data_IF_660478478937
#
_entry.id   IF_660478478937
#
_cell.length_a   1.000
_cell.length_b   1.000
_cell.length_c   1.000
_cell.angle_alpha   90.00
_cell.angle_beta   90.00
_cell.angle_gamma   90.00
#
_symmetry.space_group_name_H-M   'P 1'
#
loop_
_entity.id
_entity.type
_entity.pdbx_description
1 polymer ?
#
# COMPACT_ATOMS: atom_id res chain seq x y z
N UNK A 1 -26.22 -7.61 -11.76
CA UNK A 1 -27.57 -8.05 -11.35
C UNK A 1 -27.54 -8.51 -9.64
N UNK A 2 -26.31 -8.98 -9.14
CA UNK A 2 -25.59 -8.92 -7.48
C UNK A 2 -24.94 -8.48 -7.19
N UNK A 3 -23.98 -7.85 -8.10
CA UNK A 3 -22.36 -6.92 -8.18
C UNK A 3 -22.73 -5.64 -7.06
N UNK A 4 -24.19 -5.09 -7.17
CA UNK A 4 -24.29 -3.87 -6.09
C UNK A 4 -24.80 -4.81 -4.76
N UNK A 5 -24.65 -6.07 -4.69
CA UNK A 5 -25.37 -5.89 -3.05
C UNK A 5 -24.30 -6.98 -2.44
N UNK A 6 -23.05 -6.94 -2.71
CA UNK A 6 -21.85 -8.02 -2.67
C UNK A 6 -20.78 -6.45 -2.07
N UNK A 7 -21.14 -6.10 -0.83
CA UNK A 7 -20.04 -5.20 0.02
C UNK A 7 -18.61 -5.85 0.29
N UNK A 8 -18.36 -7.13 0.77
CA UNK A 8 -17.05 -7.87 0.88
C UNK A 8 -17.33 -9.24 0.09
N UNK A 9 -15.65 -9.58 0.67
CA UNK A 9 -15.40 -11.09 0.64
C UNK A 9 -16.21 -12.30 1.00
N UNK A 10 -16.85 -11.43 2.25
CA UNK A 10 -17.90 -12.90 3.18
C UNK A 10 -19.21 -12.83 2.11
N UNK A 11 -19.48 -11.99 1.96
CA UNK A 11 -20.56 -12.06 0.82
C UNK A 11 -20.52 -13.15 0.20
N UNK A 12 -19.59 -13.10 -1.17
CA UNK A 12 -19.29 -14.25 -1.77
C UNK A 12 -18.68 -15.56 -1.45
N UNK A 13 -18.39 -15.83 0.44
CA UNK A 13 -17.97 -16.76 0.96
C UNK A 13 -19.70 -17.41 1.63
N UNK A 14 -20.50 -16.25 1.65
CA UNK A 14 -21.46 -17.30 2.62
C UNK A 14 -22.60 -17.58 1.31
N UNK A 15 -22.57 -16.86 -0.17
CA UNK A 15 -23.36 -18.08 -1.58
C UNK A 15 -22.50 -18.85 -1.35
N UNK A 16 -21.29 -18.76 -1.28
CA UNK A 16 -20.84 -20.65 -1.61
C UNK A 16 -21.15 -21.28 -0.42
N UNK A 17 -21.11 -20.86 0.60
CA UNK A 17 -21.94 -21.58 1.96
C UNK A 17 -23.18 -22.40 1.17
N UNK A 18 -23.87 -21.34 1.01
CA UNK A 18 -25.67 -21.50 0.57
C UNK A 18 -25.94 -23.36 -0.31
N UNK A 19 -24.99 -23.20 -1.33
CA UNK A 19 -25.45 -24.73 -1.75
C UNK A 19 -24.25 -24.89 -3.02
N UNK A 20 -24.37 -25.96 -3.33
CA UNK A 20 -23.07 -27.01 -4.10
C UNK A 20 -22.92 -25.86 -5.78
N UNK A 21 -23.81 -25.81 -6.15
CA UNK A 21 -24.24 -24.97 -7.21
C UNK A 21 -23.79 -23.61 -7.12
N UNK A 22 -24.10 -22.81 -5.87
CA UNK A 22 -23.28 -21.42 -6.11
C UNK A 22 -21.70 -21.76 -5.51
N UNK A 23 -21.40 -22.27 -5.02
CA UNK A 23 -19.78 -23.00 -4.88
C UNK A 23 -18.98 -22.90 -6.18
N UNK A 24 -19.83 -23.96 -7.24
CA UNK A 24 -19.35 -24.22 -8.52
C UNK A 24 -19.32 -22.89 -9.19
N UNK A 25 -20.39 -21.81 -9.26
CA UNK A 25 -20.47 -20.92 -9.89
C UNK A 25 -19.49 -20.14 -9.09
N UNK A 26 -19.28 -19.58 -8.06
CA UNK A 26 -18.87 -18.30 -7.58
C UNK A 26 -17.59 -18.47 -6.94
N UNK A 27 -16.97 -19.53 -6.59
CA UNK A 27 -15.53 -19.67 -6.20
C UNK A 27 -13.84 -18.84 -7.39
N UNK A 28 -14.37 -19.13 -8.24
CA UNK A 28 -13.32 -18.37 -9.00
C UNK A 28 -13.46 -16.68 -9.04
N UNK A 29 -14.75 -15.75 -9.15
CA UNK A 29 -15.39 -14.55 -8.89
C UNK A 29 -14.80 -14.34 -7.22
N UNK A 30 -14.99 -15.08 -6.49
CA UNK A 30 -14.48 -15.22 -5.12
C UNK A 30 -12.88 -15.00 -5.09
N UNK A 31 -12.27 -16.25 -5.52
CA UNK A 31 -10.84 -15.85 -5.71
C UNK A 31 -10.29 -14.84 -5.89
N UNK A 32 -10.68 -13.98 -7.17
CA UNK A 32 -10.09 -13.09 -8.12
C UNK A 32 -10.75 -12.04 -6.91
N UNK A 33 -11.88 -11.93 -6.02
CA UNK A 33 -12.08 -10.93 -5.09
C UNK A 33 -11.36 -10.88 -4.14
N UNK A 34 -10.75 -11.85 -3.38
CA UNK A 34 -10.08 -11.79 -2.37
C UNK A 34 -8.38 -11.36 -3.16
N UNK A 35 -7.84 -12.58 -4.23
CA UNK A 35 -6.45 -12.27 -4.53
C UNK A 35 -6.15 -11.37 -5.21
N UNK A 36 -7.02 -11.08 -6.19
CA UNK A 36 -6.80 -10.11 -7.48
C UNK A 36 -5.90 -8.97 -7.31
N UNK A 37 -5.88 -8.05 -6.18
CA UNK A 37 -5.70 -6.85 -5.58
C UNK A 37 -5.07 -7.15 -3.98
N UNK A 38 -4.02 -7.03 -4.24
CA UNK A 38 -2.99 -7.00 -2.56
C UNK A 38 -2.63 -5.54 -2.23
N UNK A 39 -3.24 -5.18 -0.98
CA UNK A 39 -2.37 -3.93 -0.75
C UNK A 39 -1.11 -4.19 0.16
N UNK A 40 -0.29 -3.17 0.27
CA UNK A 40 0.52 -3.53 1.06
C UNK A 40 0.88 -2.23 1.83
N UNK A 41 0.86 -2.23 3.12
CA UNK A 41 1.09 -1.03 3.95
C UNK A 41 3.41 -1.24 4.32
N UNK A 42 3.47 -0.63 4.90
CA UNK A 42 4.78 -0.14 5.91
C UNK A 42 4.85 -0.80 6.85
N UNK A 43 4.49 -2.41 7.21
CA UNK A 43 4.41 -2.86 8.11
C UNK A 43 4.93 -4.26 8.03
N UNK A 44 5.63 -5.35 8.97
CA UNK A 44 5.93 -6.51 8.79
C UNK A 44 4.83 -7.26 8.35
N UNK A 45 4.16 -7.36 9.30
CA UNK A 45 2.65 -7.86 9.19
C UNK A 45 2.05 -8.21 7.27
N UNK A 46 2.56 -6.80 7.04
CA UNK A 46 1.62 -6.47 5.18
C UNK A 46 2.55 -7.45 4.45
N UNK A 47 4.54 -7.40 4.94
CA UNK A 47 5.20 -8.14 3.58
C UNK A 47 5.17 -9.75 4.24
N UNK A 48 5.09 -9.84 5.26
CA UNK A 48 4.92 -11.24 5.28
C UNK A 48 3.78 -12.36 4.77
N UNK A 49 2.27 -11.42 5.12
CA UNK A 49 0.96 -11.80 4.36
C UNK A 49 1.23 -12.26 3.16
N UNK A 50 1.88 -10.57 2.27
CA UNK A 50 2.39 -11.33 0.98
C UNK A 50 2.95 -11.89 0.61
N UNK A 51 4.26 -12.41 0.92
CA UNK A 51 5.23 -13.35 1.17
C UNK A 51 4.29 -15.07 1.01
N UNK A 52 3.44 -14.95 2.31
CA UNK A 52 2.80 -16.13 2.28
C UNK A 52 1.76 -16.46 1.41
N UNK A 53 1.24 -15.26 1.04
CA UNK A 53 0.24 -15.68 -0.06
C UNK A 53 1.22 -15.93 -1.67
N UNK A 54 2.56 -15.37 -1.92
CA UNK A 54 3.19 -16.00 -3.22
C UNK A 54 3.53 -17.12 -2.82
N UNK A 55 3.30 -17.68 -1.96
CA UNK A 55 3.98 -18.99 -1.66
C UNK A 55 3.08 -19.82 -1.45
N UNK A 56 1.98 -19.64 -1.58
CA UNK A 56 0.82 -20.57 -1.01
C UNK A 56 0.60 -21.96 -2.08
N UNK A 57 0.16 -23.28 -1.12
CA UNK A 57 0.75 -24.16 -2.12
C UNK A 57 -0.71 -24.73 -2.98
N UNK A 58 -1.53 -23.95 -2.61
CA UNK A 58 -3.21 -23.88 -3.21
C UNK A 58 -2.69 -23.03 -4.71
N UNK A 59 -1.98 -22.49 -5.13
CA UNK A 59 -2.06 -21.52 -6.10
C UNK A 59 -2.75 -19.93 -6.09
N UNK A 60 -2.70 -19.72 -4.96
CA UNK A 60 -3.60 -18.12 -5.26
C UNK A 60 -2.88 -17.11 -5.10
N UNK A 61 -1.39 -17.62 -5.09
CA UNK A 61 -0.11 -16.55 -6.29
C UNK A 61 -0.51 -16.11 -7.06
N UNK A 62 -1.41 -17.35 -8.11
CA UNK A 62 -1.92 -17.11 -9.82
C UNK A 62 -2.93 -15.86 -9.68
N UNK A 63 -3.73 -15.61 -8.60
CA UNK A 63 -4.87 -14.49 -8.61
C UNK A 63 -3.97 -13.43 -8.72
N UNK A 64 -2.90 -13.07 -8.03
CA UNK A 64 -2.59 -12.06 -7.70
C UNK A 64 -1.92 -10.79 -9.08
N UNK A 65 -2.99 -10.14 -9.55
CA UNK A 65 -2.74 -9.18 -10.54
C UNK A 65 -2.28 -7.90 -10.32
N UNK A 66 -2.43 -7.31 -9.10
CA UNK A 66 -2.32 -6.39 -8.75
C UNK A 66 -1.79 -5.66 -7.32
N UNK A 67 -0.82 -4.90 -7.06
CA UNK A 67 -0.70 -4.96 -5.90
C UNK A 67 -0.59 -3.46 -5.78
N UNK A 68 -1.33 -2.49 -4.57
CA UNK A 68 -1.40 -1.65 -4.17
C UNK A 68 -0.69 -1.49 -2.89
N UNK A 69 0.62 -0.34 -3.17
CA UNK A 69 1.76 0.08 -2.21
C UNK A 69 1.11 1.52 -1.36
N UNK A 70 0.85 1.40 -0.03
CA UNK A 70 0.82 2.39 0.90
C UNK A 70 1.66 2.77 1.54
N UNK A 71 2.46 3.73 1.05
CA UNK A 71 3.63 4.84 2.04
C UNK A 71 3.11 4.75 3.18
N UNK A 72 2.05 4.46 3.98
CA UNK A 72 1.43 4.55 5.15
C UNK A 72 1.52 3.51 5.95
N UNK A 73 1.25 3.11 7.10
CA UNK A 73 1.76 2.00 8.08
C UNK A 73 0.25 2.45 9.28
N UNK A 74 -0.58 1.02 8.88
CA UNK A 74 -1.48 0.71 9.66
C UNK A 74 -1.16 0.98 11.29
N UNK A 75 0.08 1.55 11.86
CA UNK A 75 0.09 1.70 13.43
C UNK A 75 0.93 3.12 13.51
N UNK A 76 0.17 3.65 12.88
CA UNK A 76 0.92 5.24 13.08
C UNK A 76 0.45 5.68 14.58
N UNK A 77 1.62 6.49 15.22
CA UNK A 77 1.76 6.69 16.87
C UNK A 77 1.41 8.19 16.66
N UNK A 78 0.20 8.44 17.03
CA UNK A 78 -0.21 9.81 17.04
C UNK A 78 1.06 10.58 18.70
N UNK A 79 2.18 11.12 18.34
CA UNK A 79 2.99 11.92 18.85
C UNK A 79 2.33 13.23 19.25
N UNK A 80 1.54 13.66 18.21
CA UNK A 80 0.48 15.12 18.22
C UNK A 80 -0.90 14.26 18.73
N UNK A 81 -1.62 14.12 19.54
CA UNK A 81 -3.05 13.98 19.83
C UNK A 81 -3.38 13.10 19.99
N UNK A 82 -2.61 11.71 20.50
CA UNK A 82 -3.31 10.40 20.53
C UNK A 82 -4.41 10.68 22.27
N UNK A 83 -3.54 11.78 23.17
CA UNK A 83 -4.43 11.27 24.09
C UNK A 83 -5.59 12.09 23.89
N UNK A 84 -5.45 13.09 22.95
CA UNK A 84 -7.39 13.94 22.41
C UNK A 84 -8.09 12.71 21.97
N UNK A 85 -7.49 11.62 20.78
CA UNK A 85 -8.07 10.90 20.69
C UNK A 85 -8.46 9.67 21.35
N UNK A 86 -8.06 9.53 22.01
CA UNK A 86 -7.97 8.26 23.29
C UNK A 86 -8.97 8.90 24.18
N UNK A 87 -8.57 10.16 24.50
CA UNK A 87 -9.96 10.94 25.50
C UNK A 87 -11.34 10.99 25.42
N UNK A 88 -11.40 11.44 23.84
CA UNK A 88 -12.17 11.09 22.95
C UNK A 88 -13.05 9.58 22.82
N UNK A 89 -12.54 8.96 22.60
CA UNK A 89 -12.46 7.40 22.82
C UNK A 89 -13.19 7.25 24.34
N UNK A 90 -12.83 7.44 25.11
CA UNK A 90 -12.82 7.28 26.62
C UNK A 90 -14.01 8.22 26.79
N UNK A 91 -13.90 9.11 26.70
CA UNK A 91 -15.52 9.93 27.20
C UNK A 91 -16.15 9.86 26.09
N UNK A 92 -16.62 8.90 24.93
CA UNK A 92 -17.55 8.80 24.15
C UNK A 92 -18.19 10.30 23.85
N UNK A 93 -16.64 10.63 23.19
CA UNK A 93 -17.47 12.28 22.26
C UNK A 93 -18.35 12.50 21.77
N UNK A 94 -19.50 13.34 21.87
CA UNK A 94 -20.79 13.48 21.34
C UNK A 94 -21.58 12.11 21.23
N UNK A 95 -21.00 11.45 21.98
CA UNK A 95 -21.71 9.73 21.61
C UNK A 95 -20.83 8.83 20.89
N UNK A 96 -20.10 8.99 19.93
CA UNK A 96 -19.71 8.54 18.40
C UNK A 96 -19.01 7.27 18.90
N UNK A 97 -18.34 7.28 20.07
CA UNK A 97 -17.61 5.91 20.23
C UNK A 97 -18.72 5.01 21.14
N UNK A 98 -19.86 4.95 21.26
CA UNK A 98 -20.17 3.66 22.23
C UNK A 98 -20.53 2.56 21.91
N UNK A 99 -20.40 2.79 19.84
CA UNK A 99 -20.75 0.92 19.99
C UNK A 99 -19.17 0.51 19.49
N UNK A 100 -17.99 1.00 19.56
CA UNK A 100 -16.64 0.70 18.50
C UNK A 100 -15.94 1.26 19.67
N UNK A 101 -16.08 1.52 21.39
CA UNK A 101 -14.78 2.34 21.89
C UNK A 101 -14.07 1.38 22.41
N UNK A 102 -14.33 -0.42 23.02
CA UNK A 102 -12.98 -1.40 22.74
C UNK A 102 -12.33 -1.22 21.84
N UNK A 103 -12.87 -1.43 20.74
CA UNK A 103 -12.45 -2.05 19.32
C UNK A 103 -11.18 -0.59 19.21
N UNK A 104 -11.74 1.04 19.01
CA UNK A 104 -10.89 1.83 18.86
C UNK A 104 -9.70 2.04 19.55
N UNK A 105 -9.92 1.53 21.48
CA UNK A 105 -8.90 1.46 22.10
C UNK A 105 -7.62 0.39 21.94
N UNK A 106 -8.33 -0.87 21.77
CA UNK A 106 -7.44 -1.96 21.47
C UNK A 106 -7.12 -1.56 20.23
N UNK A 107 -7.57 -1.18 18.99
CA UNK A 107 -6.36 -0.37 17.99
C UNK A 107 -5.39 0.31 18.63
N UNK A 108 -5.62 1.40 19.11
CA UNK A 108 -5.03 2.00 19.62
C UNK A 108 -3.72 1.76 20.22
N UNK A 109 -3.81 0.21 21.09
CA UNK A 109 -2.95 0.31 22.01
C UNK A 109 -1.86 -0.75 21.31
N UNK A 110 -2.65 -1.26 20.00
CA UNK A 110 -1.77 -2.50 19.03
C UNK A 110 -0.86 -1.24 18.20
N UNK A 111 -1.40 -0.17 17.60
CA UNK A 111 -0.67 0.75 16.92
C UNK A 111 0.72 1.31 17.47
N UNK A 112 0.34 1.93 18.89
CA UNK A 112 1.20 2.35 19.48
C UNK A 112 2.57 1.45 19.88
N UNK A 113 2.66 -0.08 20.06
CA UNK A 113 3.58 -1.01 20.50
C UNK A 113 4.09 -1.48 18.74
N UNK A 114 3.53 -1.54 17.86
CA UNK A 114 3.76 -1.45 16.65
C UNK A 114 4.41 -0.44 16.29
N UNK A 115 4.25 0.61 16.52
CA UNK A 115 4.87 1.45 15.89
C UNK A 115 6.34 1.68 15.62
N UNK A 116 7.51 1.34 16.58
CA UNK A 116 8.61 0.75 17.07
C UNK A 116 9.43 -0.26 16.15
N UNK A 117 8.37 -1.03 15.71
CA UNK A 117 8.55 -2.38 14.73
C UNK A 117 8.89 -1.66 13.50
N UNK A 118 7.46 -0.83 13.12
CA UNK A 118 7.91 -0.34 11.84
C UNK A 118 9.11 0.25 11.69
N UNK A 119 9.36 0.96 12.78
CA UNK A 119 10.83 2.33 12.51
C UNK A 119 12.02 1.09 12.12
N UNK A 120 12.20 -0.21 13.32
CA UNK A 120 13.37 -0.70 12.59
C UNK A 120 13.16 -1.71 11.38
N UNK A 121 12.49 -1.65 11.15
CA UNK A 121 11.93 -2.79 9.52
C UNK A 121 12.58 -1.87 8.74
N UNK A 122 12.45 -0.17 8.52
CA UNK A 122 12.34 0.84 7.40
C UNK A 122 13.87 1.03 7.58
N UNK A 123 14.85 1.02 9.05
CA UNK A 123 16.13 1.19 9.30
C UNK A 123 16.97 0.01 8.61
N UNK A 124 16.25 -0.81 9.07
CA UNK A 124 17.02 -2.48 8.34
C UNK A 124 17.51 -2.23 6.95
N UNK A 125 16.18 -1.59 6.24
CA UNK A 125 15.80 -2.00 4.75
C UNK A 125 15.40 -3.41 4.39
N UNK A 126 14.46 -4.04 5.42
CA UNK A 126 14.03 -5.32 5.25
C UNK A 126 12.84 -5.53 4.32
N UNK A 127 12.31 -4.58 4.14
CA UNK A 127 11.21 -4.30 2.99
C UNK A 127 11.74 -4.45 1.64
N UNK A 128 12.35 -4.22 1.29
CA UNK A 128 12.85 -4.36 -0.39
C UNK A 128 13.79 -6.00 -0.47
N UNK A 129 13.96 -6.45 0.28
CA UNK A 129 14.27 -8.21 0.52
C UNK A 129 12.80 -9.01 0.52
N UNK A 130 12.30 -8.76 1.42
CA UNK A 130 10.82 -8.75 1.39
C UNK A 130 9.81 -8.89 0.26
N UNK A 131 10.20 -7.63 -0.23
CA UNK A 131 9.08 -7.32 -1.76
C UNK A 131 9.71 -8.36 -2.49
N UNK A 132 10.98 -8.00 -2.86
CA UNK A 132 11.60 -8.68 -3.95
C UNK A 132 11.46 -10.43 -3.96
N UNK A 133 11.72 -10.92 -2.78
CA UNK A 133 11.19 -12.16 -2.70
C UNK A 133 9.79 -12.94 -2.46
N UNK A 134 8.73 -12.24 -2.52
CA UNK A 134 7.19 -12.18 -2.69
C UNK A 134 6.69 -11.87 -4.10
N UNK A 135 7.66 -11.35 -4.45
CA UNK A 135 7.28 -11.10 -6.02
C UNK A 135 7.41 -11.96 -7.16
N UNK A 136 8.62 -12.86 -6.56
CA UNK A 136 9.37 -13.65 -7.34
C UNK A 136 7.96 -14.97 -7.90
N UNK A 137 6.66 -14.94 -6.70
CA UNK A 137 6.15 -15.89 -6.55
C UNK A 137 4.38 -15.35 -7.83
N UNK A 138 4.49 -14.42 -7.74
CA UNK A 138 3.05 -13.44 -8.26
C UNK A 138 3.52 -13.78 -9.74
N UNK A 139 3.39 -14.97 -10.67
CA UNK A 139 3.49 -15.20 -12.36
C UNK A 139 2.56 -14.14 -13.04
N UNK A 140 1.49 -13.76 -12.61
CA UNK A 140 0.12 -13.14 -13.09
C UNK A 140 0.07 -11.37 -13.10
N UNK A 141 1.10 -11.18 -11.74
CA UNK A 141 1.08 -9.65 -11.45
C UNK A 141 1.20 -9.00 -12.72
N UNK A 142 0.26 -8.03 -12.54
CA UNK A 142 0.25 -6.97 -14.11
C UNK A 142 0.69 -5.51 -13.79
N UNK A 143 0.38 -5.46 -12.76
CA UNK A 143 0.04 -3.52 -12.08
C UNK A 143 0.66 -3.36 -10.61
N UNK A 144 1.53 -2.23 -10.44
CA UNK A 144 1.74 -1.70 -9.38
C UNK A 144 1.25 -0.04 -8.88
N UNK A 145 1.02 0.06 -8.11
CA UNK A 145 0.02 1.31 -7.68
C UNK A 145 0.39 1.50 -6.46
N UNK A 146 1.44 2.79 -5.98
CA UNK A 146 1.84 3.45 -5.29
C UNK A 146 1.44 4.38 -4.91
N UNK A 147 0.81 4.63 -3.48
CA UNK A 147 -0.08 5.96 -2.95
C UNK A 147 0.39 6.15 -1.64
N UNK A 148 0.68 7.78 -1.92
CA UNK A 148 1.18 8.12 -0.67
C UNK A 148 0.12 8.20 0.60
N UNK A 149 -0.81 7.99 0.32
CA UNK A 149 -1.83 8.52 1.78
C UNK A 149 -2.89 7.21 1.04
N UNK A 150 -3.74 7.24 2.44
CA UNK A 150 -4.61 5.98 2.45
C UNK A 150 -6.19 7.25 2.27
N UNK A 151 -5.59 8.47 1.91
CA UNK A 151 -6.89 9.04 1.69
C UNK A 151 -7.60 8.60 -0.16
N UNK A 152 -6.91 8.38 -0.43
CA UNK A 152 -6.69 7.95 -2.13
C UNK A 152 -6.87 6.30 -2.21
N UNK A 153 -6.95 5.58 -1.05
CA UNK A 153 -7.07 4.38 -1.14
C UNK A 153 -8.43 3.75 -0.38
N UNK A 154 -8.91 2.69 -1.17
CA UNK A 154 -10.37 2.40 -0.29
C UNK A 154 -9.93 2.04 1.45
N UNK A 155 -10.92 1.92 2.12
CA UNK A 155 -11.21 1.91 3.40
C UNK A 155 -10.14 0.49 3.89
N UNK A 156 -10.06 0.00 4.89
CA UNK A 156 -9.07 -1.37 5.18
C UNK A 156 -10.31 -2.46 5.33
N UNK A 157 -10.77 -3.76 4.67
CA UNK A 157 -11.15 -4.42 4.80
C UNK A 157 -11.58 -5.06 6.15
N UNK A 158 -12.80 -5.87 6.58
CA UNK A 158 -12.26 -6.82 7.84
C UNK A 158 -10.90 -7.96 7.77
N UNK A 159 -10.92 -8.47 6.37
CA UNK A 159 -9.65 -9.54 6.27
C UNK A 159 -8.28 -8.51 7.00
N UNK A 160 -8.45 -6.98 6.48
CA UNK A 160 -6.87 -6.21 7.25
C UNK A 160 -6.77 -6.12 8.60
N UNK A 161 -8.18 -5.45 8.77
CA UNK A 161 -8.30 -4.94 10.27
C UNK A 161 -7.78 -6.35 10.90
N UNK A 162 -8.46 -7.43 10.86
CA UNK A 162 -7.46 -9.06 11.48
C UNK A 162 -6.21 -8.77 11.26
N UNK A 163 -5.69 -8.56 10.36
CA UNK A 163 -4.14 -9.01 9.85
C UNK A 163 -3.56 -7.94 10.50
N UNK A 164 -3.77 -6.73 11.08
CA UNK A 164 -2.96 -5.99 11.40
C UNK A 164 -3.14 -5.61 12.87
N UNK A 165 -4.93 -5.97 13.31
CA UNK A 165 -5.58 -5.71 14.68
C UNK A 165 -6.15 -7.05 15.48
N UNK A 166 -5.30 -8.14 15.27
CA UNK A 166 -6.14 -9.85 15.67
C UNK A 166 -7.24 -9.87 16.64
N UNK A 167 -6.50 -9.06 17.78
CA UNK A 167 -6.99 -9.14 18.98
C UNK A 167 -8.42 -8.01 18.69
N UNK A 168 -8.73 -7.57 17.75
CA UNK A 168 -10.23 -6.87 17.65
C UNK A 168 -11.27 -8.26 17.62
N UNK A 169 -10.80 -9.34 16.42
CA UNK A 169 -11.95 -10.34 16.89
C UNK A 169 -13.08 -10.33 15.80
N UNK A 170 -12.63 -9.39 14.80
CA UNK A 170 -14.15 -9.14 13.65
C UNK A 170 -13.73 -10.78 13.36
N UNK A 171 -15.18 -11.54 13.53
CA UNK A 171 -15.48 -12.32 12.94
C UNK A 171 -15.91 -12.42 11.24
N UNK A 172 -16.31 -13.43 10.40
CA UNK A 172 -16.87 -13.41 9.42
C UNK A 172 -18.69 -13.27 9.20
N UNK A 173 -18.95 -12.37 8.75
CA UNK A 173 -20.14 -11.64 8.46
C UNK A 173 -20.67 -10.76 9.29
N UNK A 174 -19.47 -10.25 10.52
CA UNK A 174 -19.75 -9.34 11.18
C UNK A 174 -19.63 -8.05 10.24
N UNK A 175 -20.66 -7.06 9.69
CA UNK A 175 -20.52 -5.94 9.38
C UNK A 175 -19.91 -4.72 10.11
N UNK A 176 -18.57 -4.15 9.71
CA UNK A 176 -17.93 -2.99 9.98
C UNK A 176 -18.42 -1.63 10.25
N UNK A 177 -18.24 -1.48 11.51
CA UNK A 177 -18.88 -0.07 12.13
C UNK A 177 -18.22 1.29 10.85
N UNK A 178 -19.52 2.01 10.62
CA UNK A 178 -19.15 3.09 9.61
C UNK A 178 -17.75 3.84 9.88
N UNK A 179 -17.86 3.95 11.36
CA UNK A 179 -16.68 4.26 11.87
C UNK A 179 -15.28 4.15 11.38
N UNK A 180 -15.21 2.95 11.29
CA UNK A 180 -13.88 1.58 10.54
C UNK A 180 -14.09 2.13 9.13
N UNK A 181 -15.62 2.10 8.49
CA UNK A 181 -15.52 1.78 7.10
C UNK A 181 -15.36 3.26 6.31
N UNK A 182 -15.62 4.47 6.86
CA UNK A 182 -15.71 5.42 5.72
C UNK A 182 -14.35 6.41 5.95
N UNK A 183 -13.69 5.83 6.78
CA UNK A 183 -12.18 6.56 7.10
C UNK A 183 -12.44 7.51 8.05
N UNK A 184 -13.22 7.32 8.65
CA UNK A 184 -13.68 8.37 9.92
C UNK A 184 -13.41 8.40 11.18
N UNK A 185 -12.34 7.20 11.42
CA UNK A 185 -11.35 6.87 12.52
C UNK A 185 -10.03 7.22 11.98
N UNK A 186 -9.93 7.37 10.55
CA UNK A 186 -8.57 7.72 9.83
C UNK A 186 -8.67 9.20 9.60
N UNK A 187 -9.90 10.43 9.76
CA UNK A 187 -9.90 11.52 9.43
C UNK A 187 -10.03 12.15 10.47
N UNK A 188 -10.75 11.87 11.52
CA UNK A 188 -10.57 11.88 12.92
C UNK A 188 -9.35 12.02 13.58
N UNK A 189 -8.30 13.25 13.18
CA UNK A 189 -7.33 13.85 13.67
C UNK A 189 -6.21 12.74 13.16
N UNK A 190 -6.20 12.29 12.23
CA UNK A 190 -5.71 11.54 10.97
C UNK A 190 -4.52 10.39 11.83
N UNK A 191 -5.34 9.10 11.60
CA UNK A 191 -5.28 7.72 12.05
C UNK A 191 -4.80 7.70 10.35
N UNK A 192 -3.66 6.94 10.62
CA UNK A 192 -2.97 7.04 9.03
C UNK A 192 -2.48 8.03 7.68
N UNK A 193 -2.03 9.22 8.26
CA UNK A 193 -1.52 9.83 7.89
C UNK A 193 0.18 9.60 7.90
N UNK A 194 0.55 9.10 6.35
CA UNK A 194 1.77 8.70 6.11
C UNK A 194 2.70 9.51 6.52
N UNK A 195 3.61 9.25 7.35
CA UNK A 195 4.77 9.59 6.92
C UNK A 195 5.87 10.25 7.76
N UNK A 196 5.19 11.33 8.56
CA UNK A 196 5.97 12.17 9.46
C UNK A 196 7.44 11.72 10.28
N UNK A 197 7.09 10.26 10.50
CA UNK A 197 7.53 9.48 11.73
C UNK A 197 9.30 9.33 10.92
N UNK A 198 9.71 9.64 9.90
CA UNK A 198 11.35 9.69 10.06
C UNK A 198 11.92 11.02 9.82
N UNK A 199 11.35 11.39 9.17
CA UNK A 199 11.63 13.08 9.30
C UNK A 199 11.36 13.74 10.50
N UNK A 200 10.41 13.38 11.33
CA UNK A 200 10.31 14.71 12.61
C UNK A 200 10.56 13.66 13.81
N UNK A 201 10.59 12.77 14.12
CA UNK A 201 11.37 11.35 15.11
C UNK A 201 12.76 11.53 15.10
N UNK A 202 13.31 11.76 14.04
CA UNK A 202 15.11 11.68 13.99
C UNK A 202 15.04 13.24 13.88
N UNK A 203 16.48 13.81 14.36
CA UNK A 203 16.42 14.88 14.41
C UNK A 203 16.38 15.70 12.92
N UNK A 204 16.18 17.05 12.48
CA UNK A 204 16.40 17.43 11.18
C UNK A 204 17.76 17.47 10.66
N UNK A 205 18.61 16.91 10.83
CA UNK A 205 19.79 16.41 9.83
C UNK A 205 20.14 15.79 9.23
N UNK A 206 19.00 14.84 9.34
CA UNK A 206 18.99 13.68 8.24
C UNK A 206 18.11 13.78 7.03
N UNK A 207 18.88 14.11 6.06
CA UNK A 207 18.41 14.25 4.82
C UNK A 207 17.81 12.86 3.80
N UNK A 208 18.03 11.95 4.21
CA UNK A 208 17.60 10.68 4.22
C UNK A 208 15.93 10.57 4.28
N UNK A 209 15.40 11.71 4.37
CA UNK A 209 13.81 11.47 4.87
C UNK A 209 12.92 11.39 3.88
N UNK A 210 12.99 11.08 2.26
CA UNK A 210 12.06 10.54 1.61
C UNK A 210 12.64 9.53 0.62
N UNK A 211 13.81 9.09 0.59
CA UNK A 211 14.51 8.61 -0.49
C UNK A 211 14.25 7.17 -0.52
N UNK A 212 13.70 6.51 0.12
CA UNK A 212 13.67 5.02 0.91
C UNK A 212 12.31 4.34 -0.14
N UNK A 213 11.04 5.15 -0.09
CA UNK A 213 9.86 4.67 -0.30
C UNK A 213 9.76 4.12 -1.57
N UNK A 214 9.63 5.09 -2.48
CA UNK A 214 9.71 5.11 -3.73
C UNK A 214 10.82 4.33 -4.52
N UNK A 215 11.76 4.21 -4.04
CA UNK A 215 12.60 3.17 -4.30
C UNK A 215 12.08 1.61 -4.12
N UNK A 216 11.68 1.24 -3.20
CA UNK A 216 11.15 0.01 -2.99
C UNK A 216 10.46 -0.55 -3.90
N UNK A 217 9.36 -0.55 -4.86
CA UNK A 217 8.97 -1.41 -5.50
C UNK A 217 9.02 -1.41 -7.08
N UNK A 218 9.96 -0.32 -7.38
CA UNK A 218 10.95 -0.35 -8.75
C UNK A 218 12.47 -0.92 -8.26
N UNK A 219 13.19 -0.69 -6.90
CA UNK A 219 14.16 -1.67 -6.79
C UNK A 219 13.81 -3.34 -6.46
N UNK A 220 12.63 -3.59 -6.17
CA UNK A 220 12.26 -4.58 -5.62
C UNK A 220 11.39 -5.74 -7.60
N UNK A 221 11.35 -5.30 -7.85
CA UNK A 221 10.72 -5.68 -9.24
C UNK A 221 11.88 -5.68 -10.22
N UNK A 222 13.49 -4.92 -10.35
CA UNK A 222 14.74 -5.10 -10.82
C UNK A 222 15.34 -6.51 -10.31
N UNK A 223 15.30 -6.17 -8.60
CA UNK A 223 15.91 -7.67 -7.61
C UNK A 223 15.25 -8.70 -8.29
N UNK A 224 13.61 -8.95 -8.35
CA UNK A 224 13.01 -10.06 -8.01
C UNK A 224 12.40 -10.83 -9.85
N UNK A 225 13.63 -9.83 -11.19
CA UNK A 225 13.49 -10.30 -12.43
C UNK A 225 12.18 -10.16 -13.16
N UNK A 226 10.84 -9.44 -12.29
CA UNK A 226 9.66 -9.50 -12.75
C UNK A 226 9.62 -8.81 -13.94
N UNK A 227 9.42 -9.53 -15.46
CA UNK A 227 9.34 -8.98 -16.48
C UNK A 227 7.72 -8.38 -17.30
N UNK A 228 6.86 -9.00 -16.68
CA UNK A 228 5.64 -9.05 -16.68
C UNK A 228 4.80 -7.67 -16.85
N UNK A 229 5.05 -6.70 -15.50
CA UNK A 229 4.59 -5.52 -15.47
C UNK A 229 4.36 -4.93 -17.15
N UNK A 230 2.87 -4.35 -16.81
CA UNK A 230 2.38 -3.85 -17.69
C UNK A 230 2.17 -2.42 -17.45
N UNK A 231 1.93 -1.86 -16.03
CA UNK A 231 1.03 -0.66 -15.40
C UNK A 231 1.61 -0.29 -14.12
N UNK A 232 2.46 0.53 -14.32
CA UNK A 232 2.86 1.31 -13.32
C UNK A 232 2.20 2.81 -12.74
N UNK A 233 1.58 2.90 -11.44
CA UNK A 233 0.88 4.05 -11.47
C UNK A 233 1.70 4.75 -9.92
N UNK A 234 1.90 6.14 -9.87
CA UNK A 234 2.37 6.92 -8.85
C UNK A 234 1.85 7.81 -8.66
N UNK A 235 1.06 7.77 -7.05
CA UNK A 235 0.38 8.63 -6.55
C UNK A 235 1.12 9.65 -6.05
N UNK A 236 1.17 10.93 -6.13
CA UNK A 236 1.61 11.69 -4.95
C UNK A 236 3.43 11.08 -4.68
N UNK A 237 4.12 11.53 -6.26
CA UNK A 237 5.59 11.60 -5.84
C UNK A 237 6.29 12.94 -5.60
N UNK A 238 6.63 13.35 -4.56
CA UNK A 238 7.94 14.04 -4.38
C UNK A 238 8.68 14.15 -5.06
N UNK A 239 8.94 15.06 -6.45
CA UNK A 239 9.51 14.53 -7.93
C UNK A 239 10.84 15.40 -7.22
N UNK A 240 10.69 15.95 -6.79
CA UNK A 240 11.91 16.99 -5.95
C UNK A 240 13.46 16.32 -5.90
N UNK A 241 12.86 14.77 -5.21
CA UNK A 241 13.83 14.08 -5.20
C UNK A 241 14.56 13.76 -6.51
N UNK A 242 15.60 14.08 -6.80
CA UNK A 242 16.35 12.84 -8.21
C UNK A 242 16.59 11.70 -8.18
N UNK A 243 16.68 11.11 -6.55
CA UNK A 243 17.23 9.84 -6.57
C UNK A 243 15.96 8.93 -7.28
N UNK A 244 15.33 9.72 -7.22
CA UNK A 244 13.40 9.00 -8.11
C UNK A 244 14.23 8.30 -9.54
N UNK A 245 14.92 8.96 -9.80
CA UNK A 245 15.09 8.55 -11.35
C UNK A 245 16.86 7.97 -11.54
N UNK A 246 17.27 7.75 -10.41
CA UNK A 246 18.80 6.98 -10.56
C UNK A 246 18.60 5.91 -10.67
N UNK A 247 18.72 5.18 -11.88
CA UNK A 247 19.44 4.24 -12.61
C UNK A 247 20.58 3.80 -12.48
N UNK A 248 21.36 4.79 -11.60
CA UNK A 248 23.42 4.12 -11.58
C UNK A 248 23.35 2.90 -10.71
N UNK A 249 22.14 2.91 -9.82
CA UNK A 249 22.88 1.81 -8.37
C UNK A 249 22.15 0.46 -9.55
N UNK A 250 21.93 0.51 -10.58
CA UNK A 250 21.18 -1.17 -11.11
C UNK A 250 21.90 -0.55 -12.89
N UNK A 251 21.99 -1.94 -13.03
CA UNK A 251 22.19 -2.24 -14.87
C UNK A 251 21.18 -1.76 -15.42
N UNK A 252 21.58 -0.40 -16.02
CA UNK A 252 20.73 -0.38 -17.38
C UNK A 252 19.38 -1.29 -18.21
N UNK A 253 20.89 -2.17 -18.63
CA UNK A 253 20.11 -3.51 -18.84
C UNK A 253 19.02 -3.97 -18.02
N UNK A 254 19.39 -4.04 -16.92
CA UNK A 254 18.39 -5.20 -15.85
C UNK A 254 16.80 -4.00 -16.20
N UNK A 255 16.79 -2.85 -16.18
CA UNK A 255 15.82 -2.09 -15.93
C UNK A 255 14.86 -1.93 -17.74
N UNK A 256 15.69 -2.04 -18.70
CA UNK A 256 14.83 -2.85 -20.02
C UNK A 256 14.46 -3.67 -20.09
N UNK A 257 15.30 -4.75 -19.46
CA UNK A 257 14.53 -6.21 -19.03
C UNK A 257 13.17 -6.14 -18.34
N UNK A 258 13.51 -5.39 -16.86
CA UNK A 258 12.05 -5.86 -16.52
C UNK A 258 11.18 -4.85 -16.71
N UNK A 259 11.07 -3.59 -17.18
CA UNK A 259 10.33 -3.43 -17.94
C UNK A 259 9.86 -3.33 -19.28
N UNK A 260 10.24 -4.24 -19.98
CA UNK A 260 9.86 -4.56 -21.30
C UNK A 260 8.55 -4.65 -21.74
N UNK A 261 7.74 -4.95 -20.74
CA UNK A 261 6.16 -5.05 -20.79
C UNK A 261 5.20 -4.00 -20.71
N UNK A 262 6.74 -3.21 -19.96
CA UNK A 262 5.60 -1.81 -19.42
C UNK A 262 4.89 -0.45 -20.69
N UNK A 263 3.45 -0.54 -20.29
CA UNK A 263 2.61 -0.08 -21.48
C UNK A 263 1.79 1.28 -20.86
N UNK A 264 1.83 1.51 -19.54
CA UNK A 264 0.95 2.09 -19.17
C UNK A 264 2.36 3.05 -17.86
N UNK A 265 2.62 4.05 -17.78
CA UNK A 265 3.08 5.18 -16.76
C UNK A 265 2.46 5.88 -16.52
N UNK A 266 1.77 6.09 -15.32
CA UNK A 266 1.75 7.30 -14.74
C UNK A 266 2.36 7.79 -13.47
N UNK A 267 2.46 9.05 -13.47
CA UNK A 267 3.34 9.58 -12.52
C UNK A 267 2.35 11.17 -12.01
N UNK A 268 1.61 11.28 -10.81
CA UNK A 268 1.18 12.26 -10.18
C UNK A 268 1.26 12.76 -8.98
N UNK A 269 1.59 14.31 -9.04
CA UNK A 269 1.81 14.86 -8.14
C UNK A 269 3.30 15.62 -8.11
N UNK A 270 3.37 15.91 -9.62
CA UNK A 270 5.20 16.61 -9.92
C UNK A 270 5.55 18.09 -9.27
N UNK A 271 5.42 18.15 -7.87
CA UNK A 271 6.03 19.01 -7.40
C UNK A 271 7.60 19.51 -7.56
N UNK A 272 7.82 20.21 -8.97
CA UNK A 272 8.46 20.48 -9.32
C UNK A 272 9.01 21.68 -8.71
N UNK A 273 10.01 21.71 -7.38
CA UNK A 273 10.73 22.84 -7.00
C UNK A 273 11.36 23.79 -7.85
N UNK A 274 10.70 25.27 -8.07
CA UNK A 274 11.63 25.59 -9.15
C UNK A 274 13.18 26.29 -9.51
N UNK A 275 13.51 26.46 -8.43
CA UNK A 275 14.86 26.90 -8.47
C UNK A 275 15.93 25.71 -8.46
N UNK A 276 16.68 25.78 -9.61
CA UNK A 276 18.01 25.36 -10.12
C UNK A 276 18.25 23.53 -10.36
N UNK A 277 17.41 22.95 -9.71
CA UNK A 277 17.51 21.47 -9.67
C UNK A 277 16.96 20.25 -11.13
N UNK A 278 16.53 21.90 -11.95
CA UNK A 278 15.48 21.71 -13.16
C UNK A 278 16.53 20.85 -14.27
N UNK A 279 17.96 21.21 -14.30
CA UNK A 279 18.70 20.33 -15.04
C UNK A 279 18.78 18.96 -14.91
N UNK A 280 19.32 18.55 -13.82
CA UNK A 280 19.71 17.23 -13.12
C UNK A 280 18.64 16.45 -13.17
N UNK A 281 17.97 16.77 -12.56
CA UNK A 281 16.22 16.26 -13.16
C UNK A 281 16.01 15.40 -14.65
N UNK A 282 16.23 16.52 -15.56
CA UNK A 282 15.69 16.29 -16.80
C UNK A 282 16.24 15.58 -17.09
N UNK A 283 17.65 15.81 -17.07
CA UNK A 283 18.67 14.41 -17.58
C UNK A 283 18.44 13.27 -17.01
N UNK A 284 18.55 12.97 -15.62
CA UNK A 284 17.99 11.25 -15.08
C UNK A 284 16.13 11.39 -15.52
N UNK A 285 15.84 12.00 -15.63
CA UNK A 285 14.38 11.56 -16.13
C UNK A 285 14.17 11.50 -17.32
N UNK A 286 14.66 11.76 -18.55
CA UNK A 286 15.16 11.04 -19.93
C UNK A 286 15.83 10.07 -19.50
N UNK A 287 16.89 9.32 -19.16
CA UNK A 287 17.77 8.60 -18.99
C UNK A 287 16.81 7.31 -18.26
N UNK A 288 16.07 7.58 -17.41
CA UNK A 288 14.86 6.62 -16.92
C UNK A 288 13.95 6.17 -17.87
N UNK A 289 13.23 7.54 -18.33
CA UNK A 289 12.24 6.84 -19.86
C UNK A 289 13.04 6.33 -20.32
N UNK A 290 14.35 6.73 -20.83
CA UNK A 290 14.95 5.53 -21.90
C UNK A 290 15.10 4.54 -21.57
N UNK A 291 15.49 4.05 -19.97
CA UNK A 291 14.90 2.85 -19.91
C UNK A 291 14.15 2.04 -19.45
N UNK A 292 12.91 2.64 -19.42
CA UNK A 292 11.59 1.77 -18.78
C UNK A 292 10.51 2.20 -20.42
N UNK A 293 11.09 2.93 -20.88
CA UNK A 293 9.56 3.56 -22.17
C UNK A 293 9.83 3.44 -23.37
N UNK A 294 10.44 2.28 -23.88
CA UNK A 294 10.31 1.52 -25.25
C UNK A 294 9.13 1.15 -25.96
N UNK A 295 8.60 0.44 -24.75
CA UNK A 295 6.87 0.35 -25.01
C UNK A 295 5.92 0.74 -24.37
N UNK A 296 6.34 2.20 -24.08
CA UNK A 296 5.13 3.10 -23.17
C UNK A 296 4.05 3.20 -24.48
N UNK A 297 3.05 2.79 -24.14
CA UNK A 297 1.57 3.68 -24.80
C UNK A 297 1.18 4.79 -24.06
N UNK A 298 1.06 4.84 -22.78
CA UNK A 298 0.55 5.76 -22.49
C UNK A 298 1.26 6.25 -21.44
N UNK A 299 1.47 7.65 -21.13
CA UNK A 299 2.35 8.37 -20.33
C UNK A 299 1.66 9.40 -20.00
N UNK A 300 1.48 9.42 -18.56
CA UNK A 300 0.82 10.51 -18.07
C UNK A 300 1.33 11.67 -16.40
N UNK A 301 1.79 12.59 -16.79
CA UNK A 301 2.29 13.53 -15.89
C UNK A 301 1.56 14.20 -15.68
N UNK A 302 0.91 14.06 -14.45
CA UNK A 302 -0.35 15.29 -13.89
C UNK A 302 0.40 15.89 -12.79
N UNK A 303 0.46 17.07 -12.73
CA UNK A 303 0.16 18.11 -11.70
C UNK A 303 -0.64 18.14 -11.00
N UNK A 304 -1.46 17.64 -9.84
CA UNK A 304 -2.49 17.77 -9.27
C UNK A 304 -2.65 19.73 -9.22
N UNK A 305 -3.11 20.54 -9.98
CA UNK A 305 -3.90 22.08 -10.08
C UNK A 305 -4.08 22.05 -8.17
N UNK A 306 -3.93 23.00 -7.63
CA UNK A 306 -3.70 23.96 -6.79
C UNK A 306 -5.43 23.29 -5.96
#
# INVERSE_FOLDING_TARGET
MFSEYIDDEDDFLALRMACHDFNAKFREAHLKCIYGVRRLFYASESFENLLKISRHPSGMNKYVRRIDICWSTPYYNYRAGRDQFVDQVRTNFLGKFSDIKEIALEISDIADRKAKEVVKLQESNEETALLSLALTGFSNLRSMIMARDLTGLEPLSRSELNLFFPKVGLAPGIRLHSLLKDKSLLSYHGFLYGLQTLGEALEPQLDLKYDLFWKLPIVSLVLSRVTHIETLIFHSSDLSNTSFFDVSNHRLSQFKTTFANLKTLKIQSIEVDSAGRDYLLKARFGDWLEAIGSNLQTLVLENPSP
#
